data_IF_210436336059
#
_entry.id   IF_210436336059
#
_cell.length_a   1.000
_cell.length_b   1.000
_cell.length_c   1.000
_cell.angle_alpha   90.00
_cell.angle_beta   90.00
_cell.angle_gamma   90.00
#
_symmetry.space_group_name_H-M   'P 1'
#
loop_
_entity.id
_entity.type
_entity.pdbx_description
1 polymer ?
#
# COMPACT_ATOMS: atom_id res chain seq x y z
N UNK A 1 8.26 -10.98 -15.17
CA UNK A 1 8.55 -8.93 -15.78
C UNK A 1 9.04 -9.08 -14.46
N UNK A 2 10.14 -7.80 -14.62
CA UNK A 2 10.55 -7.18 -13.66
C UNK A 2 10.02 -6.25 -12.50
N UNK A 3 10.49 -6.21 -11.57
CA UNK A 3 9.94 -5.13 -10.33
C UNK A 3 9.32 -3.98 -11.13
N UNK A 4 10.54 -3.50 -11.51
CA UNK A 4 10.56 -1.77 -12.24
C UNK A 4 9.31 -2.18 -13.68
N UNK A 5 9.39 -2.93 -14.31
CA UNK A 5 8.38 -2.76 -15.68
C UNK A 5 6.60 -2.66 -14.49
N UNK A 6 6.96 -3.51 -13.76
CA UNK A 6 5.45 -3.43 -12.93
C UNK A 6 5.30 -2.40 -12.31
N UNK A 7 6.02 -1.91 -11.97
CA UNK A 7 6.18 -0.42 -10.77
C UNK A 7 5.91 0.82 -11.97
N UNK A 8 6.45 0.68 -13.49
CA UNK A 8 6.33 1.99 -14.52
C UNK A 8 4.43 1.53 -14.58
N UNK A 9 4.11 0.23 -14.91
CA UNK A 9 2.63 -0.13 -15.29
C UNK A 9 1.65 -0.08 -14.10
N UNK A 10 2.03 -0.69 -12.93
CA UNK A 10 1.23 0.57 -12.28
C UNK A 10 1.15 2.08 -11.63
N UNK A 11 2.19 3.02 -11.91
CA UNK A 11 2.36 4.32 -11.82
C UNK A 11 1.18 4.59 -12.83
N UNK A 12 1.47 4.21 -14.19
CA UNK A 12 0.76 4.57 -15.99
C UNK A 12 -0.80 4.29 -15.26
N UNK A 13 -1.13 3.19 -14.45
CA UNK A 13 -2.02 3.06 -13.99
C UNK A 13 -2.99 3.80 -12.99
N UNK A 14 -2.36 4.44 -12.20
CA UNK A 14 -2.39 5.52 -11.56
C UNK A 14 -2.83 6.48 -11.70
N UNK A 15 -2.29 6.94 -12.43
CA UNK A 15 -2.78 8.38 -13.44
C UNK A 15 -3.64 8.01 -14.14
N UNK A 16 -4.20 6.85 -14.49
CA UNK A 16 -4.90 7.13 -16.03
C UNK A 16 -6.43 7.48 -15.77
N UNK A 17 -6.67 8.24 -16.48
CA UNK A 17 -8.39 9.19 -16.07
C UNK A 17 -9.69 7.93 -16.20
N UNK A 18 -9.46 7.04 -16.99
CA UNK A 18 -10.22 6.14 -17.13
C UNK A 18 -10.21 5.25 -15.31
N UNK A 19 -9.10 4.85 -14.37
CA UNK A 19 -9.23 4.50 -13.41
C UNK A 19 -9.77 5.52 -12.34
N UNK A 20 -9.85 6.46 -12.30
CA UNK A 20 -10.18 7.96 -11.17
C UNK A 20 -9.49 7.24 -9.78
N UNK A 21 -8.30 7.25 -9.87
CA UNK A 21 -7.56 6.94 -8.62
C UNK A 21 -7.44 8.40 -8.04
N UNK A 22 -8.32 7.91 -6.61
CA UNK A 22 -8.74 8.93 -5.55
C UNK A 22 -7.02 9.51 -5.35
N UNK A 23 -5.83 8.80 -5.46
CA UNK A 23 -4.58 9.22 -4.99
C UNK A 23 -3.47 9.20 -6.13
N UNK A 24 -4.16 9.78 -7.16
CA UNK A 24 -3.51 10.16 -8.29
C UNK A 24 -2.02 11.71 -8.37
N UNK A 25 -2.66 12.29 -7.59
CA UNK A 25 -2.23 13.79 -7.62
C UNK A 25 -0.83 13.28 -6.40
N UNK A 26 -0.69 12.15 -6.14
CA UNK A 26 0.13 11.59 -5.42
C UNK A 26 1.48 11.26 -6.38
N UNK A 27 1.63 11.43 -7.62
CA UNK A 27 2.68 11.21 -8.66
C UNK A 27 2.40 12.26 -9.38
N UNK A 28 1.32 13.18 -9.33
CA UNK A 28 1.41 14.81 -9.84
C UNK A 28 2.05 15.87 -8.95
N UNK A 29 1.11 16.33 -7.91
CA UNK A 29 1.42 17.32 -7.02
C UNK A 29 2.35 17.06 -5.84
N UNK A 30 2.28 16.02 -5.68
CA UNK A 30 3.61 15.54 -4.68
C UNK A 30 4.74 15.13 -4.72
N UNK A 31 4.74 14.33 -5.48
CA UNK A 31 5.75 12.99 -6.19
C UNK A 31 6.87 14.49 -7.64
N UNK A 32 5.48 15.55 -8.35
CA UNK A 32 5.88 16.25 -9.33
C UNK A 32 6.57 14.99 -10.67
N UNK A 33 5.90 13.97 -10.65
CA UNK A 33 6.40 13.03 -11.78
C UNK A 33 6.17 13.86 -13.47
N UNK A 34 7.18 14.15 -14.39
CA UNK A 34 6.79 14.96 -15.71
C UNK A 34 5.80 14.07 -15.76
N UNK A 35 4.68 14.59 -16.64
CA UNK A 35 3.61 14.32 -17.69
C UNK A 35 2.13 14.28 -16.71
N UNK A 36 2.80 13.68 -15.50
CA UNK A 36 1.67 12.89 -14.49
C UNK A 36 -0.05 14.13 -14.32
N UNK A 37 0.04 15.32 -14.07
CA UNK A 37 -0.95 16.28 -14.12
C UNK A 37 -1.58 16.47 -15.59
N UNK A 38 -0.92 16.43 -16.74
CA UNK A 38 -1.24 16.80 -18.29
C UNK A 38 -2.48 14.99 -18.42
N UNK A 39 -1.86 14.21 -18.27
CA UNK A 39 -2.28 13.03 -18.19
C UNK A 39 -3.38 12.70 -17.33
N UNK A 40 -3.19 12.62 -16.12
CA UNK A 40 -5.16 13.05 -15.22
C UNK A 40 -5.78 13.73 -16.07
N UNK A 41 -5.32 14.80 -16.43
CA UNK A 41 -6.11 16.03 -17.14
C UNK A 41 -6.55 15.53 -18.43
N UNK A 42 -6.07 14.16 -19.02
CA UNK A 42 -6.48 13.61 -20.06
C UNK A 42 -6.03 13.69 -21.44
N UNK A 43 -4.90 14.86 -20.97
CA UNK A 43 -3.78 15.84 -22.51
C UNK A 43 -3.12 15.18 -22.88
N UNK A 44 -2.30 13.77 -22.25
CA UNK A 44 -1.27 13.25 -22.59
C UNK A 44 -1.76 11.85 -22.36
N UNK A 45 -0.91 11.04 -23.22
CA UNK A 45 -1.10 9.58 -23.25
C UNK A 45 -0.39 9.09 -21.93
N UNK A 46 -1.23 7.53 -21.16
CA UNK A 46 -0.08 6.78 -19.84
C UNK A 46 0.77 6.94 -20.11
N UNK A 47 1.92 6.22 -21.46
CA UNK A 47 2.91 6.12 -22.35
C UNK A 47 3.99 7.07 -21.86
N UNK A 48 3.15 8.37 -21.90
CA UNK A 48 4.30 9.71 -21.65
C UNK A 48 4.81 10.04 -20.21
N UNK A 49 4.24 8.82 -19.19
CA UNK A 49 4.66 9.35 -17.74
C UNK A 49 5.74 9.31 -17.99
N UNK A 50 6.93 10.70 -16.80
CA UNK A 50 8.32 10.54 -16.86
C UNK A 50 8.33 9.45 -15.93
N UNK A 51 8.49 7.78 -16.16
CA UNK A 51 9.01 6.57 -15.45
C UNK A 51 9.11 5.66 -17.06
N UNK A 52 10.30 5.21 -16.67
CA UNK A 52 10.86 4.18 -17.37
C UNK A 52 11.66 3.13 -16.80
N UNK A 53 11.41 1.46 -17.19
CA UNK A 53 12.08 0.81 -16.19
C UNK A 53 13.59 0.46 -17.80
N UNK A 54 15.01 1.17 -17.32
CA UNK A 54 16.04 1.21 -18.03
C UNK A 54 16.39 0.11 -18.49
N UNK A 55 16.25 -0.93 -17.72
CA UNK A 55 16.79 -2.95 -17.67
C UNK A 55 15.63 -3.18 -16.53
N UNK A 56 16.16 -4.44 -16.27
CA UNK A 56 15.80 -5.15 -15.23
C UNK A 56 15.73 -4.83 -13.29
N UNK A 57 17.00 -4.16 -13.63
CA UNK A 57 17.21 -3.25 -12.06
C UNK A 57 17.51 -1.87 -11.99
N UNK A 58 17.41 -1.43 -13.04
CA UNK A 58 17.07 0.17 -12.92
C UNK A 58 15.54 0.89 -13.52
N UNK A 59 15.14 1.78 -12.49
CA UNK A 59 13.95 2.22 -12.79
C UNK A 59 14.42 3.98 -12.75
N UNK A 60 14.02 4.61 -13.98
CA UNK A 60 14.62 5.69 -14.04
C UNK A 60 12.71 6.68 -13.69
N UNK A 61 12.95 7.61 -13.00
CA UNK A 61 12.47 8.97 -12.48
C UNK A 61 12.72 9.69 -12.73
N UNK A 62 11.95 11.06 -14.04
CA UNK A 62 12.06 12.14 -14.31
C UNK A 62 11.15 13.15 -13.40
N UNK A 63 11.51 13.78 -12.55
CA UNK A 63 10.75 15.06 -12.26
C UNK A 63 10.87 16.58 -12.89
N UNK A 64 9.35 17.10 -12.21
CA UNK A 64 9.38 18.35 -13.20
C UNK A 64 10.35 19.61 -12.13
N UNK A 65 10.29 19.03 -10.57
CA UNK A 65 11.01 20.07 -10.08
C UNK A 65 12.39 19.00 -9.22
N UNK A 66 13.25 19.12 -8.68
CA UNK A 66 13.60 18.39 -7.32
C UNK A 66 12.76 18.37 -6.37
N UNK A 67 12.86 17.06 -5.98
CA UNK A 67 11.89 16.69 -4.73
C UNK A 67 12.64 15.71 -3.59
N UNK A 68 13.37 16.71 -2.79
CA UNK A 68 14.22 15.62 -1.76
C UNK A 68 13.36 14.83 -0.77
N UNK A 69 12.16 14.56 -1.00
CA UNK A 69 11.19 13.35 0.01
C UNK A 69 10.97 12.63 -1.13
N UNK A 70 11.53 12.65 -2.24
CA UNK A 70 10.83 11.85 -3.26
C UNK A 70 10.76 10.10 -2.85
N UNK A 71 12.02 9.72 -2.14
CA UNK A 71 12.06 8.43 -2.21
C UNK A 71 11.45 7.85 -0.99
N UNK A 72 10.82 9.04 0.36
CA UNK A 72 9.47 8.80 0.88
C UNK A 72 8.28 8.71 0.48
N UNK A 73 8.23 8.96 -0.33
CA UNK A 73 7.07 8.55 -1.11
C UNK A 73 6.32 7.20 -1.46
N UNK A 74 7.73 6.46 -1.40
CA UNK A 74 7.89 4.88 -1.91
C UNK A 74 7.32 3.86 -0.70
N UNK A 75 7.15 4.94 0.38
CA UNK A 75 6.37 4.08 1.54
C UNK A 75 4.45 4.28 1.44
N UNK A 76 4.53 5.07 0.38
CA UNK A 76 2.73 5.27 0.22
C UNK A 76 2.25 4.08 -1.17
N UNK A 77 1.11 3.59 -0.53
CA UNK A 77 0.83 2.42 -1.65
C UNK A 77 0.70 2.74 -3.27
N UNK A 78 0.23 4.09 -3.60
CA UNK A 78 0.09 4.56 -4.86
C UNK A 78 1.65 4.21 -5.88
N UNK A 79 2.70 3.96 -4.61
CA UNK A 79 4.14 3.56 -5.31
C UNK A 79 4.25 1.70 -5.27
N UNK A 80 3.72 1.17 -4.62
CA UNK A 80 3.81 -0.07 -4.83
C UNK A 80 3.91 -0.67 -6.34
N UNK A 81 4.66 -1.77 -6.23
CA UNK A 81 4.32 -2.28 -7.53
C UNK A 81 3.50 -3.20 -7.78
N UNK A 82 3.00 -3.64 -8.66
CA UNK A 82 1.28 -4.49 -9.02
C UNK A 82 1.86 -5.74 -10.03
N UNK A 83 2.04 -6.69 -9.66
CA UNK A 83 2.48 -7.25 -10.96
C UNK A 83 1.39 -7.71 -11.91
N UNK A 84 1.50 -6.86 -12.99
CA UNK A 84 1.07 -6.83 -14.20
C UNK A 84 0.26 -8.60 -14.74
N UNK A 85 0.55 -9.04 -14.64
CA UNK A 85 0.09 -10.47 -14.85
C UNK A 85 -0.52 -11.05 -14.03
N UNK A 86 -0.29 -11.10 -13.05
CA UNK A 86 -1.30 -11.31 -11.74
C UNK A 86 -2.77 -10.63 -11.42
N UNK A 87 -2.66 -9.00 -11.55
CA UNK A 87 -3.31 -8.24 -12.16
C UNK A 87 -4.40 -8.37 -13.05
N UNK A 88 -4.01 -8.90 -14.14
CA UNK A 88 -4.65 -9.43 -15.40
C UNK A 88 -5.81 -10.82 -15.28
N UNK A 89 -5.08 -11.66 -14.32
CA UNK A 89 -5.77 -12.86 -13.43
C UNK A 89 -7.05 -12.12 -12.99
N UNK A 90 -6.82 -11.52 -12.06
CA UNK A 90 -8.31 -10.72 -10.89
C UNK A 90 -8.80 -9.52 -11.77
N UNK A 91 -8.44 -8.86 -12.00
CA UNK A 91 -8.91 -7.55 -12.59
C UNK A 91 -9.60 -6.89 -11.74
N UNK A 92 -11.44 -6.84 -11.96
CA UNK A 92 -11.75 -6.01 -11.10
C UNK A 92 -12.12 -7.00 -9.60
N UNK A 93 -11.76 -7.58 -9.39
CA UNK A 93 -11.96 -8.81 -7.74
C UNK A 93 -10.32 -8.29 -7.38
N UNK A 94 -9.43 -7.86 -7.71
CA UNK A 94 -8.30 -7.52 -7.27
C UNK A 94 -8.11 -6.84 -6.10
N UNK A 95 -7.70 -7.61 -4.91
CA UNK A 95 -7.67 -6.73 -3.45
C UNK A 95 -8.88 -7.03 -2.74
N UNK A 96 -9.91 -7.79 -3.10
CA UNK A 96 -10.95 -7.93 -2.61
C UNK A 96 -10.76 -9.16 -1.76
N UNK A 97 -10.15 -10.25 -1.74
CA UNK A 97 -9.92 -11.43 -1.11
C UNK A 97 -8.25 -12.38 -1.24
N UNK A 98 -8.07 -12.93 0.10
CA UNK A 98 -6.80 -13.45 0.08
C UNK A 98 -6.42 -13.85 -1.56
N UNK A 99 -7.01 -14.53 -2.25
CA UNK A 99 -6.79 -14.88 -3.36
C UNK A 99 -6.52 -13.89 -4.54
N UNK A 100 -6.75 -13.16 -4.62
CA UNK A 100 -6.74 -11.40 -5.44
C UNK A 100 -5.58 -10.74 -4.72
N UNK A 101 -4.60 -11.15 -3.80
CA UNK A 101 -4.04 -10.27 -3.60
C UNK A 101 -2.62 -11.12 -3.21
N UNK A 102 -1.31 -10.40 -4.10
CA UNK A 102 -0.28 -11.15 -4.01
C UNK A 102 0.85 -10.06 -2.92
N UNK A 103 1.42 -10.50 -2.15
CA UNK A 103 2.08 -9.55 -1.10
C UNK A 103 3.76 -10.50 -1.18
N UNK A 104 4.81 -9.78 -1.21
CA UNK A 104 5.85 -9.52 -0.84
C UNK A 104 6.05 -8.98 0.16
N UNK A 105 5.22 -8.68 1.26
CA UNK A 105 5.51 -8.27 2.96
C UNK A 105 5.97 -9.66 3.82
N UNK A 106 6.26 -9.15 4.97
CA UNK A 106 6.50 -9.93 6.42
C UNK A 106 5.31 -11.25 6.43
N UNK A 107 4.57 -10.79 6.19
CA UNK A 107 3.07 -11.22 6.57
C UNK A 107 2.09 -11.49 5.12
N UNK A 108 1.47 -12.68 4.80
CA UNK A 108 0.36 -12.70 4.08
C UNK A 108 -0.97 -12.98 4.98
N UNK A 109 -1.80 -12.03 3.83
CA UNK A 109 -3.49 -12.42 4.54
C UNK A 109 -4.25 -13.65 3.97
N UNK A 110 -4.33 -14.48 4.76
CA UNK A 110 -4.75 -15.87 4.88
C UNK A 110 -6.39 -16.11 4.93
N UNK A 111 -6.93 -15.29 5.89
CA UNK A 111 -8.33 -15.14 6.30
C UNK A 111 -8.34 -13.79 5.90
N UNK A 112 -9.34 -13.73 5.33
CA UNK A 112 -10.45 -12.12 4.91
C UNK A 112 -11.67 -12.20 3.81
N UNK A 113 -12.65 -11.75 4.99
CA UNK A 113 -13.56 -11.98 3.85
C UNK A 113 -14.35 -10.14 4.00
N UNK A 114 -15.33 -9.70 2.67
CA UNK A 114 -15.30 -8.73 2.86
C UNK A 114 -16.23 -8.07 4.01
N UNK A 115 -16.72 -7.43 4.81
CA UNK A 115 -17.10 -7.13 5.94
C UNK A 115 -16.73 -7.48 7.01
N UNK A 116 -15.70 -8.95 6.84
CA UNK A 116 -15.31 -9.59 8.25
C UNK A 116 -14.78 -8.79 9.47
N UNK A 117 -15.38 -8.65 10.63
CA UNK A 117 -15.17 -7.76 12.08
C UNK A 117 -13.59 -8.83 12.31
N UNK A 118 -13.57 -9.76 12.02
CA UNK A 118 -11.54 -10.24 12.31
C UNK A 118 -11.23 -11.44 10.64
N UNK A 119 -9.18 -10.60 11.04
CA UNK A 119 -9.10 -11.25 10.10
C UNK A 119 -7.85 -11.81 10.52
N UNK A 120 -6.71 -12.33 9.74
CA UNK A 120 -5.50 -12.89 9.59
C UNK A 120 -4.75 -13.10 9.20
N UNK A 121 -2.88 -12.83 9.45
CA UNK A 121 -2.19 -13.10 8.45
C UNK A 121 -1.22 -13.75 8.92
N UNK A 122 -0.67 -14.95 8.08
CA UNK A 122 0.21 -15.63 8.52
C UNK A 122 1.86 -14.65 8.09
N UNK A 123 2.91 -15.15 8.63
CA UNK A 123 4.44 -14.99 8.74
C UNK A 123 4.06 -15.67 6.82
N UNK A 124 5.18 -15.07 6.12
CA UNK A 124 5.56 -15.00 4.37
C UNK A 124 7.15 -15.80 4.74
N UNK A 125 7.10 -17.21 4.06
CA UNK A 125 8.06 -18.01 4.52
C UNK A 125 9.11 -17.13 3.31
N UNK A 126 8.51 -16.59 2.12
CA UNK A 126 9.38 -16.07 1.11
C UNK A 126 9.75 -14.88 1.36
N UNK A 127 9.57 -14.22 2.32
CA UNK A 127 9.77 -13.18 2.54
C UNK A 127 11.49 -12.56 2.42
N UNK A 128 12.11 -11.73 2.25
CA UNK A 128 13.32 -12.21 1.81
C UNK A 128 14.68 -11.77 3.67
N UNK A 129 13.67 -11.21 4.25
CA UNK A 129 14.39 -10.84 5.43
C UNK A 129 13.46 -11.82 6.51
N UNK A 130 12.82 -13.26 6.18
CA UNK A 130 12.13 -13.94 6.88
C UNK A 130 12.43 -14.85 8.33
N UNK A 131 13.85 -14.70 8.40
CA UNK A 131 14.98 -15.18 9.15
C UNK A 131 14.74 -13.83 10.45
N UNK A 132 14.58 -12.58 10.48
CA UNK A 132 14.20 -12.15 11.71
C UNK A 132 12.71 -11.38 11.83
N UNK A 133 12.05 -12.52 10.99
CA UNK A 133 10.64 -11.83 11.68
C UNK A 133 10.30 -12.95 13.10
N UNK A 134 10.45 -12.49 14.09
CA UNK A 134 9.93 -13.41 15.34
C UNK A 134 8.41 -13.68 15.56
N UNK A 135 7.21 -12.82 15.28
CA UNK A 135 5.76 -13.48 15.09
C UNK A 135 5.61 -14.09 13.64
N UNK A 136 4.90 -15.24 13.95
CA UNK A 136 3.92 -16.26 13.34
C UNK A 136 2.81 -15.87 12.61
N UNK A 137 2.59 -14.69 13.08
CA UNK A 137 1.60 -13.78 12.51
C UNK A 137 0.58 -12.87 13.44
N UNK A 138 -0.56 -11.94 12.79
CA UNK A 138 -1.11 -11.05 13.36
C UNK A 138 -2.46 -11.71 13.42
N UNK A 139 -2.95 -11.01 14.29
CA UNK A 139 -5.02 -11.47 14.52
C UNK A 139 -5.49 -9.84 14.57
N UNK A 140 -6.02 -9.39 13.49
CA UNK A 140 -6.99 -7.84 13.61
C UNK A 140 -8.02 -8.62 13.93
N UNK A 141 -8.63 -7.77 15.02
CA UNK A 141 -9.60 -7.23 15.37
C UNK A 141 -10.60 -5.62 14.73
N UNK A 142 -11.77 -5.95 13.93
CA UNK A 142 -12.29 -4.60 13.71
C UNK A 142 -13.57 -3.65 14.43
N UNK A 143 -12.83 -3.17 15.28
CA UNK A 143 -13.45 -2.73 16.53
C UNK A 143 -13.96 -0.71 16.58
N UNK A 144 -15.27 -0.58 15.80
CA UNK A 144 -15.72 0.54 15.81
C UNK A 144 -15.27 1.79 16.78
N UNK A 145 -15.88 1.37 18.39
CA UNK A 145 -15.94 1.94 18.80
C UNK A 145 -14.08 2.51 20.03
N UNK A 146 -13.88 3.05 19.73
CA UNK A 146 -12.45 3.77 19.73
C UNK A 146 -12.29 3.73 21.67
N UNK A 147 -13.43 3.68 22.26
CA UNK A 147 -13.91 2.97 24.04
C UNK A 147 -13.47 1.75 23.88
N UNK A 148 -13.97 0.68 23.43
CA UNK A 148 -13.90 -0.89 23.57
C UNK A 148 -12.92 -1.18 23.23
N UNK A 149 -11.89 -0.21 21.93
CA UNK A 149 -10.55 -1.01 21.97
C UNK A 149 -9.70 -0.74 22.73
N UNK A 150 -9.65 0.59 23.64
CA UNK A 150 -9.02 0.63 24.82
C UNK A 150 -9.47 -0.32 25.82
N UNK A 151 -10.80 -0.70 26.05
CA UNK A 151 -10.74 -1.63 27.38
C UNK A 151 -10.10 -3.03 26.85
N UNK A 152 -10.49 -3.47 25.56
CA UNK A 152 -9.95 -4.72 24.85
C UNK A 152 -8.55 -4.57 25.13
N UNK A 153 -7.57 -4.05 24.57
CA UNK A 153 -6.15 -4.19 25.09
C UNK A 153 -5.91 -3.81 26.52
N UNK A 154 -6.45 -3.26 27.15
CA UNK A 154 -6.22 -3.16 28.87
C UNK A 154 -6.95 -4.42 29.58
N UNK A 155 -7.93 -5.00 29.19
CA UNK A 155 -8.04 -6.39 29.63
C UNK A 155 -7.06 -7.41 28.72
N UNK A 156 -5.84 -7.18 27.76
CA UNK A 156 -5.11 -7.75 27.46
C UNK A 156 -5.33 -8.89 26.17
N UNK A 157 -6.87 -8.37 25.66
CA UNK A 157 -7.62 -9.21 24.60
C UNK A 157 -6.91 -8.91 23.36
N UNK A 158 -6.73 -7.49 23.21
CA UNK A 158 -5.30 -6.87 22.03
C UNK A 158 -3.91 -6.08 22.78
N UNK A 159 -2.89 -6.36 22.12
CA UNK A 159 -2.08 -6.52 22.22
C UNK A 159 -1.19 -5.21 21.67
N UNK A 160 -2.12 -4.62 20.80
CA UNK A 160 -1.73 -3.60 20.43
C UNK A 160 -3.55 -2.26 19.84
N UNK A 161 -3.31 -1.31 20.41
CA UNK A 161 -4.48 -0.33 19.74
C UNK A 161 -3.96 1.23 19.05
N UNK A 162 -4.99 1.34 18.55
CA UNK A 162 -4.52 3.08 18.34
C UNK A 162 -5.67 4.04 18.93
N UNK A 163 -5.11 4.69 20.07
CA UNK A 163 -5.68 5.72 20.59
C UNK A 163 -6.02 7.15 19.76
N UNK A 164 -6.82 8.10 20.08
CA UNK A 164 -7.89 9.11 19.80
C UNK A 164 -6.86 10.24 21.12
N UNK A 165 -7.01 11.60 20.44
CA UNK A 165 -6.19 12.55 21.08
C UNK A 165 -6.82 12.30 22.77
N UNK A 166 -8.27 12.68 23.15
CA UNK A 166 -8.50 12.41 24.25
C UNK A 166 -8.53 11.12 25.14
N UNK A 167 -8.19 10.16 24.33
CA UNK A 167 -7.48 8.85 25.29
C UNK A 167 -6.25 8.48 25.50
N UNK A 168 -5.25 9.63 24.72
CA UNK A 168 -4.04 9.89 25.04
C UNK A 168 -4.22 10.36 26.44
N UNK A 169 -5.10 11.58 26.79
CA UNK A 169 -5.16 11.97 27.93
C UNK A 169 -5.58 11.14 29.00
N UNK A 170 -6.31 10.26 28.92
CA UNK A 170 -6.03 9.26 29.88
C UNK A 170 -5.36 8.37 30.35
N UNK A 171 -4.40 7.65 29.54
CA UNK A 171 -3.74 6.19 29.57
C UNK A 171 -2.17 7.31 29.68
N UNK A 172 -1.78 8.79 29.41
CA UNK A 172 -0.58 9.53 29.16
C UNK A 172 0.29 9.04 30.35
N UNK A 173 -0.42 8.59 31.81
CA UNK A 173 0.34 8.27 33.08
C UNK A 173 0.12 6.98 33.20
N UNK A 174 -0.49 6.30 33.19
CA UNK A 174 -0.63 4.51 32.75
C UNK A 174 0.70 4.09 32.63
N UNK A 175 1.33 3.07 33.30
CA UNK A 175 2.51 2.61 33.02
C UNK A 175 2.53 1.59 32.24
#
# INVERSE_FOLDING_TARGET
>A
QTAYRNTRKHWQRAVAPANASEYSYMLSDIGQVVNAAEIIAGEKPVTDLGVTAVDDKTLEVQLNVPVSYFLSLMYFPTFYPVNEAFFNTCKDTFGTSPDTVLSNGAFIMTDYQPAATAFELTKNPDYYDAANIALDGLAYQVIKDSQQALMSFQTGALDLTLLNGEQVDQVKDDP
#
